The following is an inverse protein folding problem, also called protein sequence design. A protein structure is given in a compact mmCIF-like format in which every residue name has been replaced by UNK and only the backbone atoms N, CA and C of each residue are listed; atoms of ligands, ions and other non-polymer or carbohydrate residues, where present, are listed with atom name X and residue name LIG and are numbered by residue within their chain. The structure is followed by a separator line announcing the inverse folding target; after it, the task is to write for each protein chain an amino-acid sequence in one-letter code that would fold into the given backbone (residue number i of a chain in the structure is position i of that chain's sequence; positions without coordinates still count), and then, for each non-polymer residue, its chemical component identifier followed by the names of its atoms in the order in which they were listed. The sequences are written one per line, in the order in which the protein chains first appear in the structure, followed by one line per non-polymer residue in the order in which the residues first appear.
data_IF_970219623325
#
_entry.id   IF_970219623325
#
_cell.length_a   1.000
_cell.length_b   1.000
_cell.length_c   1.000
_cell.angle_alpha   90.00
_cell.angle_beta   90.00
_cell.angle_gamma   90.00
#
_symmetry.space_group_name_H-M   'P 1'
#
loop_
_entity.id
_entity.type
_entity.pdbx_description
1 polymer ?
#
# COMPACT_ATOMS: atom_id res chain seq x y z
N UNK A 1 -1.35 14.86 -26.11
CA UNK A 1 -0.55 14.00 -26.05
C UNK A 1 -0.89 13.11 -24.51
N UNK A 2 -0.61 11.78 -24.45
CA UNK A 2 -0.25 10.90 -23.05
C UNK A 2 0.43 11.55 -22.47
N UNK A 3 0.07 11.76 -21.46
CA UNK A 3 0.58 12.14 -19.90
C UNK A 3 1.70 10.58 -19.40
N UNK A 4 2.50 10.21 -19.16
CA UNK A 4 2.66 8.92 -18.55
C UNK A 4 2.98 8.84 -17.22
N UNK A 5 2.91 9.73 -16.77
CA UNK A 5 2.68 9.93 -15.17
C UNK A 5 3.97 10.15 -14.38
N UNK A 6 4.03 10.08 -13.16
CA UNK A 6 5.82 10.22 -12.06
C UNK A 6 6.07 8.48 -12.16
N UNK A 7 7.07 8.78 -12.09
CA UNK A 7 7.55 7.23 -12.10
C UNK A 7 9.18 7.65 -11.34
N UNK A 8 9.40 6.77 -10.31
CA UNK A 8 10.57 6.87 -9.49
C UNK A 8 11.11 4.72 -9.08
N UNK A 9 12.45 5.00 -8.66
CA UNK A 9 13.05 3.99 -8.74
C UNK A 9 12.77 2.77 -7.09
N UNK A 10 11.36 2.31 -6.88
CA UNK A 10 11.31 1.37 -6.09
C UNK A 10 10.00 0.66 -6.51
N UNK A 11 10.09 -0.21 -5.77
CA UNK A 11 8.75 -1.33 -6.16
C UNK A 11 8.22 -1.57 -4.78
N UNK A 12 6.95 -2.81 -5.15
CA UNK A 12 6.52 -3.20 -3.83
C UNK A 12 7.56 -4.18 -2.84
N UNK A 13 7.01 -3.55 -1.54
CA UNK A 13 8.57 -4.40 -0.29
C UNK A 13 7.49 -5.91 -0.20
N UNK A 14 6.54 -6.10 -0.61
CA UNK A 14 6.33 -7.55 -0.69
C UNK A 14 5.54 -8.40 -1.79
N UNK A 15 6.06 -9.00 -2.39
CA UNK A 15 5.09 -9.89 -3.59
C UNK A 15 3.18 -10.08 -3.36
N UNK A 16 3.27 -10.11 -1.98
CA UNK A 16 1.58 -10.10 -1.80
C UNK A 16 1.07 -9.17 -1.86
N UNK A 17 1.62 -8.19 -2.50
CA UNK A 17 1.10 -6.63 -3.05
C UNK A 17 0.42 -6.70 -4.15
N UNK A 18 1.12 -7.73 -5.03
CA UNK A 18 0.66 -8.07 -6.65
C UNK A 18 -0.55 -7.98 -6.98
N UNK A 19 -0.90 -7.60 -7.92
CA UNK A 19 -2.75 -8.21 -8.35
C UNK A 19 -2.44 -8.36 -9.45
N UNK A 20 -1.44 -8.15 -10.12
CA UNK A 20 -1.65 -8.99 -11.79
C UNK A 20 -0.08 -9.98 -11.68
N UNK A 21 -0.58 -10.96 -11.11
CA UNK A 21 0.41 -12.27 -11.23
C UNK A 21 1.20 -12.61 -12.37
N UNK A 22 0.64 -12.41 -13.49
CA UNK A 22 1.30 -12.86 -15.04
C UNK A 22 2.00 -11.59 -15.45
N UNK A 23 1.76 -10.11 -15.06
CA UNK A 23 2.39 -9.45 -15.55
C UNK A 23 3.49 -9.13 -14.11
N UNK A 24 3.45 -9.40 -12.92
CA UNK A 24 4.32 -9.40 -11.51
C UNK A 24 4.39 -8.11 -11.48
N UNK A 25 2.94 -7.54 -11.33
CA UNK A 25 2.44 -5.58 -10.88
C UNK A 25 1.57 -5.70 -10.03
N UNK A 26 1.63 -4.52 -9.63
CA UNK A 26 0.53 -4.28 -8.61
C UNK A 26 -0.30 -2.84 -9.44
N UNK A 27 -1.25 -3.13 -9.69
CA UNK A 27 -2.08 -2.20 -10.75
C UNK A 27 -2.98 -1.92 -9.61
N UNK A 28 -3.33 -0.62 -9.26
CA UNK A 28 -4.36 -0.23 -8.34
C UNK A 28 -5.14 1.04 -8.86
N UNK A 29 -6.51 1.29 -8.93
CA UNK A 29 -7.18 1.66 -9.52
C UNK A 29 -7.95 2.93 -8.60
N UNK A 30 -8.42 4.18 -8.96
CA UNK A 30 -9.19 5.22 -7.96
C UNK A 30 -8.29 5.18 -6.49
N UNK A 31 -7.40 5.35 -6.64
CA UNK A 31 -6.36 4.82 -4.86
C UNK A 31 -6.05 6.09 -4.44
N UNK A 32 -6.53 5.54 -2.68
CA UNK A 32 -5.76 6.78 -1.98
C UNK A 32 -3.88 6.28 -2.15
N UNK A 33 -3.81 7.85 -1.71
CA UNK A 33 -2.16 7.90 -1.53
C UNK A 33 -1.56 8.55 0.13
N UNK A 34 -0.82 7.45 0.88
CA UNK A 34 -0.85 7.95 2.33
C UNK A 34 1.01 8.33 2.15
N UNK A 35 1.40 9.18 2.70
CA UNK A 35 2.44 9.45 2.16
C UNK A 35 3.18 9.88 3.67
N UNK A 36 4.22 9.26 4.29
CA UNK A 36 4.93 9.42 5.85
C UNK A 36 6.07 9.35 5.28
N UNK A 37 7.14 10.17 6.62
CA UNK A 37 8.45 10.50 6.08
C UNK A 37 9.66 10.16 6.61
N UNK A 38 8.98 8.91 7.42
CA UNK A 38 9.78 8.07 8.32
C UNK A 38 9.28 6.71 7.75
N UNK A 39 10.28 5.82 8.42
CA UNK A 39 9.74 4.57 8.94
C UNK A 39 8.75 3.79 9.74
N UNK A 40 7.94 2.97 8.82
CA UNK A 40 6.68 2.57 9.80
C UNK A 40 7.04 1.07 10.35
N UNK A 41 7.31 0.90 11.32
CA UNK A 41 7.59 -0.25 12.16
C UNK A 41 6.52 -0.86 12.76
N UNK A 42 5.61 0.28 13.43
CA UNK A 42 4.19 -0.32 13.39
C UNK A 42 2.49 0.53 13.13
N UNK A 43 1.73 -0.03 12.81
CA UNK A 43 0.62 0.55 12.69
C UNK A 43 0.20 1.66 13.57
N UNK A 44 0.10 1.64 14.51
CA UNK A 44 -1.08 2.11 15.52
C UNK A 44 -1.56 3.85 15.75
N UNK A 45 0.07 4.37 15.21
CA UNK A 45 -0.14 5.91 14.54
C UNK A 45 -1.14 5.89 13.45
N UNK A 46 -1.90 5.29 12.60
CA UNK A 46 -1.70 4.93 11.38
C UNK A 46 -3.56 4.59 11.36
N UNK A 47 -4.04 3.67 12.82
CA UNK A 47 -5.26 3.16 12.35
C UNK A 47 -6.44 4.52 12.37
N UNK A 48 -6.42 5.61 12.62
CA UNK A 48 -7.33 6.10 12.39
C UNK A 48 -7.48 6.22 10.91
N UNK A 49 -6.68 6.41 10.09
CA UNK A 49 -6.45 6.44 8.75
C UNK A 49 -6.76 5.25 8.15
N UNK A 50 -6.30 4.31 8.59
CA UNK A 50 -6.18 2.72 7.91
C UNK A 50 -8.05 2.45 7.97
N UNK A 51 -8.43 2.79 9.35
CA UNK A 51 -9.95 2.61 8.96
C UNK A 51 -10.61 3.40 8.06
N UNK A 52 -10.98 4.45 8.15
CA UNK A 52 -11.51 5.57 7.66
C UNK A 52 -11.66 4.87 5.59
N UNK A 53 -9.89 4.59 5.21
CA UNK A 53 -9.54 4.60 3.93
C UNK A 53 -10.88 2.50 3.73
N UNK A 54 -10.53 2.03 4.74
CA UNK A 54 -11.31 0.66 4.90
C UNK A 54 -12.57 0.50 3.94
N UNK A 55 -12.98 1.79 5.28
CA UNK A 55 -14.55 2.18 4.95
C UNK A 55 -15.00 2.51 3.50
N UNK A 56 -14.12 2.83 2.75
CA UNK A 56 -14.53 3.74 1.25
C UNK A 56 -14.32 2.26 0.27
N UNK A 57 -13.67 1.22 0.50
CA UNK A 57 -13.75 0.37 -0.28
C UNK A 57 -12.59 0.40 -1.24
N UNK A 58 -11.61 1.57 -1.11
CA UNK A 58 -10.71 2.20 -2.24
C UNK A 58 -9.55 1.48 -2.01
N UNK A 59 -8.89 1.50 -3.33
CA UNK A 59 -7.14 1.02 -2.42
C UNK A 59 -6.42 2.27 -1.85
N UNK A 60 -4.98 2.02 -1.29
CA UNK A 60 -4.34 2.77 -0.40
C UNK A 60 -2.54 2.12 -1.22
N UNK A 61 -1.87 3.20 -1.64
CA UNK A 61 -0.89 3.08 -1.78
C UNK A 61 -0.20 3.93 -0.32
N UNK A 62 0.91 3.79 0.15
CA UNK A 62 1.60 3.64 0.95
C UNK A 62 3.13 4.17 0.58
N UNK A 63 3.49 5.59 0.55
CA UNK A 63 5.20 5.89 0.63
C UNK A 63 5.74 5.95 1.68
N UNK A 64 6.40 5.36 1.80
CA UNK A 64 7.02 5.33 3.29
C UNK A 64 8.87 5.21 3.07
N UNK A 65 9.51 5.77 4.03
CA UNK A 65 11.14 5.98 3.98
C UNK A 65 11.35 4.13 4.02
N UNK A 66 10.68 4.23 4.69
CA UNK A 66 10.62 2.23 4.60
C UNK A 66 9.59 1.84 5.54
N UNK A 67 8.74 0.52 5.04
CA UNK A 67 7.98 -0.56 5.76
C UNK A 67 8.41 -1.90 6.73
N UNK A 68 8.95 -1.83 7.69
CA UNK A 68 9.50 -3.12 7.95
C UNK A 68 9.03 -4.12 9.34
N UNK A 69 9.14 -5.08 10.00
CA UNK A 69 9.01 -5.78 10.72
C UNK A 69 7.77 -6.03 11.38
N UNK A 70 6.65 -5.67 12.23
CA UNK A 70 5.33 -6.06 12.39
C UNK A 70 4.22 -4.82 11.73
N UNK A 71 4.76 -3.58 11.07
CA UNK A 71 4.00 -3.05 10.46
C UNK A 71 3.49 -3.63 8.47
N UNK A 72 4.66 -4.16 8.09
CA UNK A 72 4.48 -5.13 7.16
C UNK A 72 4.15 -5.94 6.90
N UNK A 73 4.30 -7.13 8.00
CA UNK A 73 3.47 -8.18 8.50
C UNK A 73 2.02 -8.16 8.41
N UNK A 74 1.47 -6.87 9.18
CA UNK A 74 -0.29 -6.70 9.20
C UNK A 74 -0.30 -5.94 8.14
N UNK A 75 0.33 -5.29 7.35
CA UNK A 75 -0.54 -4.68 5.95
C UNK A 75 -0.37 -6.39 5.16
N UNK A 76 0.37 -7.01 5.12
CA UNK A 76 0.44 -8.20 4.41
C UNK A 76 -0.96 -8.93 4.68
N UNK A 77 -0.85 -9.50 5.96
CA UNK A 77 -2.17 -10.17 6.56
C UNK A 77 -3.56 -9.80 6.16
N UNK A 78 -3.58 -8.31 6.52
CA UNK A 78 -5.01 -7.46 6.04
C UNK A 78 -5.28 -7.77 4.66
N UNK A 79 -4.38 -7.89 3.51
CA UNK A 79 -4.90 -8.04 2.51
C UNK A 79 -5.03 -9.21 1.74
N UNK A 80 -4.25 -10.49 2.25
CA UNK A 80 -4.80 -11.70 1.82
C UNK A 80 -6.43 -11.88 3.03
N UNK A 81 -6.52 -11.62 3.69
CA UNK A 81 -7.75 -11.18 4.25
C UNK A 81 -8.81 -10.58 4.00
N UNK A 82 -8.50 -9.43 3.00
CA UNK A 82 -9.47 -8.73 2.02
C UNK A 82 -9.80 -7.55 3.08
N UNK A 83 -8.96 -7.09 4.02
CA UNK A 83 -9.73 -5.98 4.70
C UNK A 83 -9.23 -4.61 4.38
N UNK A 84 -7.71 -4.46 3.59
CA UNK A 84 -7.33 -3.80 3.28
C UNK A 84 -6.87 -4.11 1.80
N UNK A 85 -7.11 -3.45 0.88
CA UNK A 85 -6.71 -3.17 -0.41
C UNK A 85 -5.44 -2.26 -0.66
N UNK A 86 -3.87 -2.94 -0.33
CA UNK A 86 -2.87 -2.63 -0.71
C UNK A 86 -2.71 -3.19 -1.87
#
# INVERSE_FOLDING_TARGET
EVVEGMQFDRGYLSPYFVTNADKMVAELEDVYILLHEKKLSNLQAMLPVLEAVVQTSKPLLIISEDVEGEALATLVVNKLRGGLKI
#
